data_IF_029954234808
#
_entry.id   IF_029954234808
#
_cell.length_a   1.000
_cell.length_b   1.000
_cell.length_c   1.000
_cell.angle_alpha   90.00
_cell.angle_beta   90.00
_cell.angle_gamma   90.00
#
_symmetry.space_group_name_H-M   'P 1'
#
loop_
_entity.id
_entity.type
_entity.pdbx_description
1 polymer ?
#
# COMPACT_ATOMS: atom_id res chain seq x y z
N UNK A 1 -3.05 28.79 -34.51
CA UNK A 1 -2.59 27.73 -34.38
C UNK A 1 -2.95 27.28 -32.75
N UNK A 2 -3.05 28.69 -31.72
CA UNK A 2 -3.38 28.96 -30.72
C UNK A 2 -4.59 28.91 -30.40
N UNK A 3 -5.71 28.85 -31.35
CA UNK A 3 -7.38 28.36 -31.34
C UNK A 3 -7.69 27.15 -30.98
N UNK A 4 -6.89 26.13 -31.81
CA UNK A 4 -7.03 24.59 -31.62
C UNK A 4 -6.25 24.26 -30.32
N UNK A 5 -5.50 25.06 -29.91
CA UNK A 5 -4.45 24.89 -28.20
C UNK A 5 -5.69 25.22 -27.45
N UNK A 6 -6.11 26.28 -27.39
CA UNK A 6 -7.24 27.04 -26.09
C UNK A 6 -8.07 26.11 -25.84
N UNK A 7 -8.78 25.74 -27.39
CA UNK A 7 -10.24 24.80 -27.83
C UNK A 7 -10.07 23.39 -27.20
N UNK A 8 -8.54 22.72 -27.30
CA UNK A 8 -8.29 21.53 -26.89
C UNK A 8 -8.23 21.44 -25.49
N UNK A 9 -8.00 22.86 -24.46
CA UNK A 9 -7.77 22.58 -23.45
C UNK A 9 -9.12 22.77 -22.27
N UNK A 10 -9.65 23.43 -23.10
CA UNK A 10 -11.59 23.60 -22.28
C UNK A 10 -12.35 22.43 -22.74
N UNK A 11 -12.21 21.50 -23.87
CA UNK A 11 -12.62 20.46 -23.60
C UNK A 11 -11.88 19.55 -22.52
N UNK A 12 -10.55 19.58 -22.71
CA UNK A 12 -10.27 18.78 -21.09
C UNK A 12 -10.71 19.00 -19.76
N UNK A 13 -10.42 20.21 -19.82
CA UNK A 13 -11.01 20.85 -18.12
C UNK A 13 -12.27 20.64 -18.01
N UNK A 14 -13.11 20.49 -18.96
CA UNK A 14 -14.79 20.14 -19.29
C UNK A 14 -14.96 18.70 -18.88
N UNK A 15 -13.73 17.86 -19.63
CA UNK A 15 -14.18 16.41 -18.85
C UNK A 15 -13.29 15.86 -17.84
N UNK A 16 -12.46 16.60 -17.21
CA UNK A 16 -11.91 16.78 -16.20
C UNK A 16 -13.00 17.05 -14.84
N UNK A 17 -13.38 18.24 -14.92
CA UNK A 17 -14.70 18.87 -14.19
C UNK A 17 -15.95 18.11 -14.24
N UNK A 18 -16.70 17.00 -15.01
CA UNK A 18 -17.54 16.09 -15.22
C UNK A 18 -17.46 14.60 -13.95
N UNK A 19 -15.76 14.71 -14.89
CA UNK A 19 -15.08 13.60 -13.65
C UNK A 19 -15.22 13.66 -12.25
N UNK A 20 -14.09 14.88 -12.11
CA UNK A 20 -14.77 15.15 -10.41
C UNK A 20 -15.77 15.90 -9.88
N UNK A 21 -16.88 15.65 -10.55
CA UNK A 21 -18.16 15.71 -10.19
C UNK A 21 -19.22 14.89 -9.90
N UNK A 22 -18.33 13.70 -10.66
CA UNK A 22 -19.28 12.24 -10.29
C UNK A 22 -18.25 11.30 -9.14
N UNK A 23 -16.80 12.21 -9.45
CA UNK A 23 -16.37 11.10 -7.96
C UNK A 23 -16.64 12.07 -6.65
N UNK A 24 -17.19 13.58 -6.33
CA UNK A 24 -18.08 13.87 -5.12
C UNK A 24 -19.36 13.24 -4.85
N UNK A 25 -19.82 13.30 -6.24
CA UNK A 25 -20.88 12.68 -6.03
C UNK A 25 -21.55 10.79 -5.46
N UNK A 26 -20.66 10.46 -6.11
CA UNK A 26 -20.52 8.99 -6.08
C UNK A 26 -19.85 8.69 -4.26
N UNK A 27 -18.76 9.66 -3.78
CA UNK A 27 -18.62 9.36 -1.94
C UNK A 27 -19.88 9.72 -1.32
N UNK A 28 -20.63 10.18 -2.05
CA UNK A 28 -21.81 10.88 -1.41
C UNK A 28 -22.79 9.73 -0.84
N UNK A 29 -23.06 8.86 -2.48
CA UNK A 29 -23.13 7.89 -2.71
C UNK A 29 -23.27 6.72 -1.42
N UNK A 30 -21.78 6.41 -1.30
CA UNK A 30 -21.11 5.66 -0.51
C UNK A 30 -20.98 5.78 0.78
N UNK A 31 -21.31 7.57 1.60
CA UNK A 31 -21.44 7.87 2.66
C UNK A 31 -22.75 7.11 3.38
N UNK A 32 -24.06 6.73 2.14
CA UNK A 32 -25.44 6.45 2.50
C UNK A 32 -25.71 5.12 2.22
N UNK A 33 -24.80 4.38 1.05
CA UNK A 33 -25.22 3.03 0.68
C UNK A 33 -24.04 1.92 1.12
N UNK A 34 -22.93 2.45 1.66
CA UNK A 34 -21.95 1.42 2.11
C UNK A 34 -22.28 1.09 3.99
N UNK A 35 -22.34 -0.10 4.01
CA UNK A 35 -23.00 -0.99 5.36
C UNK A 35 -21.77 -0.49 6.34
N UNK A 36 -20.63 -0.39 6.04
CA UNK A 36 -19.42 -0.34 7.14
C UNK A 36 -19.18 1.24 6.81
N UNK A 37 -19.80 1.75 6.35
CA UNK A 37 -19.09 3.26 6.33
C UNK A 37 -18.83 4.40 7.88
N UNK A 38 -19.67 4.04 8.56
CA UNK A 38 -19.68 4.27 10.08
C UNK A 38 -18.54 3.51 10.61
N UNK A 39 -18.55 2.47 10.74
CA UNK A 39 -17.11 1.81 11.18
C UNK A 39 -15.59 2.37 10.15
N UNK A 40 -15.76 2.71 9.32
CA UNK A 40 -14.83 3.17 8.32
C UNK A 40 -14.19 4.29 8.22
N UNK A 41 -15.39 5.18 9.05
CA UNK A 41 -15.05 6.72 9.27
C UNK A 41 -15.52 7.28 10.67
N UNK A 42 -15.03 6.13 11.71
CA UNK A 42 -14.92 6.66 12.94
C UNK A 42 -13.60 7.63 13.56
N UNK A 43 -13.44 8.48 14.12
CA UNK A 43 -13.27 9.75 14.09
C UNK A 43 -12.22 9.93 12.90
N UNK A 44 -12.91 10.19 12.15
CA UNK A 44 -12.66 10.66 10.99
C UNK A 44 -13.19 12.37 10.35
N UNK A 45 -12.55 13.28 10.96
CA UNK A 45 -12.70 14.55 10.63
C UNK A 45 -11.79 15.12 9.60
N UNK A 46 -12.36 15.24 8.68
CA UNK A 46 -11.32 16.02 7.62
C UNK A 46 -11.55 16.88 6.71
N UNK A 47 -11.44 17.96 5.86
CA UNK A 47 -11.82 18.96 5.05
C UNK A 47 -10.66 18.90 3.94
N UNK A 48 -11.46 18.50 3.01
CA UNK A 48 -10.51 17.62 1.95
C UNK A 48 -10.53 19.07 1.15
N UNK A 49 -9.33 20.20 0.21
CA UNK A 49 -9.41 20.47 -0.95
C UNK A 49 -9.01 19.51 -2.01
N UNK A 50 -9.65 19.70 -2.51
CA UNK A 50 -9.22 19.51 -4.55
C UNK A 50 -8.78 20.36 -5.23
N UNK A 51 -7.67 20.17 -5.77
CA UNK A 51 -6.96 21.32 -7.03
C UNK A 51 -6.72 20.23 -8.14
N UNK A 52 -7.41 20.38 -9.76
CA UNK A 52 -7.04 20.04 -10.41
C UNK A 52 -6.70 20.84 -12.21
N UNK A 53 -5.51 21.21 -11.74
CA UNK A 53 -5.02 22.63 -13.10
C UNK A 53 -6.12 23.38 -12.14
N UNK A 54 -7.07 24.39 -13.21
CA UNK A 54 -7.93 25.04 -12.71
C UNK A 54 -9.29 25.36 -11.42
N UNK A 55 -9.51 23.69 -11.74
CA UNK A 55 -10.96 23.12 -11.32
C UNK A 55 -10.51 22.95 -9.68
N UNK A 56 -11.79 23.90 -8.65
CA UNK A 56 -11.68 23.51 -7.17
C UNK A 56 -12.55 22.93 -6.84
N UNK A 57 -12.48 22.19 -5.71
CA UNK A 57 -13.77 21.78 -5.28
C UNK A 57 -13.02 21.41 -3.73
N UNK A 58 -14.26 21.09 -2.67
CA UNK A 58 -13.54 19.71 -1.65
C UNK A 58 -14.91 19.39 -0.85
N UNK A 59 -14.36 18.36 0.10
CA UNK A 59 -14.96 17.30 0.45
C UNK A 59 -15.26 17.58 2.63
N UNK A 60 -16.23 17.38 2.94
CA UNK A 60 -16.03 16.91 4.35
C UNK A 60 -16.11 15.72 4.73
N UNK A 61 -15.76 15.37 5.55
CA UNK A 61 -15.64 14.24 6.14
C UNK A 61 -16.12 14.51 7.13
N UNK A 62 -17.12 14.28 8.22
CA UNK A 62 -17.38 14.34 9.55
C UNK A 62 -17.65 12.98 10.26
N UNK A 63 -17.11 12.22 10.71
CA UNK A 63 -18.10 10.60 10.77
C UNK A 63 -18.37 10.44 9.43
N UNK A 64 -20.10 9.97 10.16
CA UNK A 64 -21.02 9.66 9.16
C UNK A 64 -21.63 10.72 8.26
N UNK A 65 -21.33 12.43 8.21
CA UNK A 65 -21.84 13.00 7.75
C UNK A 65 -20.88 13.37 6.49
N UNK A 66 -21.31 13.46 5.35
CA UNK A 66 -20.98 13.80 4.32
C UNK A 66 -21.26 15.18 3.53
N UNK A 67 -20.67 15.61 2.99
CA UNK A 67 -20.64 16.75 2.22
C UNK A 67 -19.43 17.29 0.93
N UNK A 68 -20.20 18.12 0.09
CA UNK A 68 -19.18 18.79 -0.68
C UNK A 68 -19.40 20.05 -1.31
N UNK A 69 -18.59 21.19 -1.98
CA UNK A 69 -18.73 21.88 -2.78
C UNK A 69 -18.00 21.94 -3.59
N UNK A 70 -18.07 22.53 -5.14
CA UNK A 70 -17.63 22.34 -5.97
C UNK A 70 -17.33 24.13 -6.57
N UNK A 71 -16.16 23.80 -7.34
CA UNK A 71 -15.88 25.98 -7.74
C UNK A 71 -15.41 26.67 -6.04
N UNK A 72 -15.37 25.86 -5.33
CA UNK A 72 -15.21 26.55 -4.07
C UNK A 72 -13.48 26.46 -3.00
N UNK A 73 -13.14 26.91 -2.70
CA UNK A 73 -12.10 26.99 -1.52
C UNK A 73 -12.27 26.92 -0.72
N UNK A 74 -12.28 25.70 0.57
CA UNK A 74 -12.17 25.54 2.15
C UNK A 74 -11.61 26.78 2.72
N UNK A 75 -12.54 27.34 3.80
CA UNK A 75 -11.49 28.05 4.61
C UNK A 75 -10.38 27.90 5.41
N UNK A 76 -10.26 26.46 6.05
CA UNK A 76 -9.74 26.02 6.94
C UNK A 76 -9.33 24.25 6.66
N UNK A 77 -8.78 24.03 4.99
CA UNK A 77 -8.43 22.98 4.93
C UNK A 77 -7.72 21.76 5.93
N UNK A 78 -7.91 20.67 6.21
CA UNK A 78 -7.11 19.64 6.49
C UNK A 78 -6.42 19.44 5.76
N UNK A 79 -6.31 19.21 5.02
CA UNK A 79 -5.91 18.01 3.70
C UNK A 79 -6.11 18.90 1.86
N UNK A 80 -5.08 19.15 1.58
CA UNK A 80 -5.15 19.40 0.17
C UNK A 80 -4.41 18.39 -0.72
N UNK A 81 -5.19 18.05 -1.45
CA UNK A 81 -5.05 16.85 -2.99
C UNK A 81 -5.19 17.57 -4.57
N UNK A 82 -4.30 16.85 -5.11
CA UNK A 82 -4.87 16.81 -6.46
C UNK A 82 -3.27 16.97 -7.79
N UNK A 83 -3.28 17.78 -8.58
CA UNK A 83 -2.02 18.01 -9.48
C UNK A 83 -2.62 19.43 -10.78
N UNK A 84 -1.54 19.80 -10.99
CA UNK A 84 -1.78 21.00 -11.68
C UNK A 84 -1.74 20.34 -13.35
N UNK A 85 -1.54 18.96 -13.41
CA UNK A 85 -1.61 18.17 -14.62
C UNK A 85 -3.13 17.58 -15.35
N UNK A 86 -3.69 17.92 -16.05
CA UNK A 86 -5.06 17.70 -16.65
C UNK A 86 -5.35 16.42 -16.95
N UNK A 87 -4.53 15.68 -17.67
CA UNK A 87 -4.15 14.19 -18.24
C UNK A 87 -3.91 13.45 -16.78
N UNK A 88 -3.19 13.44 -15.95
CA UNK A 88 -2.83 13.01 -14.85
C UNK A 88 -4.35 13.32 -13.65
N UNK A 89 -4.59 13.94 -13.58
CA UNK A 89 -6.70 14.03 -13.03
C UNK A 89 -7.00 13.11 -13.60
N UNK A 90 -7.08 13.16 -15.56
CA UNK A 90 -8.33 12.54 -15.65
C UNK A 90 -7.91 11.05 -15.76
N UNK A 91 -6.67 10.24 -15.93
CA UNK A 91 -6.12 9.67 -14.73
C UNK A 91 -6.56 8.80 -14.05
N UNK A 92 -6.03 9.94 -12.99
CA UNK A 92 -6.59 9.53 -11.55
C UNK A 92 -8.47 9.37 -11.08
N UNK A 93 -8.80 10.21 -11.89
CA UNK A 93 -10.76 10.56 -11.52
C UNK A 93 -11.32 9.32 -12.76
N UNK A 94 -10.67 8.92 -13.37
CA UNK A 94 -11.39 7.72 -14.87
C UNK A 94 -10.59 6.47 -14.05
N UNK A 95 -10.01 6.17 -13.17
CA UNK A 95 -9.45 5.14 -12.43
C UNK A 95 -8.28 4.39 -13.27
N UNK A 96 -7.64 5.02 -14.00
CA UNK A 96 -6.60 4.63 -15.03
C UNK A 96 -5.17 4.12 -14.45
N UNK A 97 -4.90 4.61 -13.06
CA UNK A 97 -3.75 4.68 -12.38
C UNK A 97 -3.72 3.30 -11.61
N UNK A 98 -2.62 2.48 -11.90
CA UNK A 98 -2.52 0.60 -12.06
C UNK A 98 -2.39 0.41 -10.45
N UNK A 99 -1.74 1.13 -10.16
CA UNK A 99 -1.43 0.70 -8.20
C UNK A 99 -0.72 1.93 -7.87
N UNK A 100 -0.93 1.61 -6.21
CA UNK A 100 -0.35 2.92 -5.39
C UNK A 100 0.81 3.40 -5.75
N UNK A 101 2.11 2.81 -5.74
CA UNK A 101 3.20 3.14 -6.70
C UNK A 101 3.25 3.91 -7.76
N UNK A 102 2.58 3.43 -9.04
CA UNK A 102 2.27 4.18 -10.08
C UNK A 102 1.92 5.86 -10.10
N UNK A 103 0.77 6.26 -8.71
CA UNK A 103 0.98 7.18 -8.23
C UNK A 103 1.76 7.99 -7.31
N UNK A 104 2.39 7.27 -6.77
CA UNK A 104 3.47 7.99 -6.00
C UNK A 104 5.00 8.64 -6.95
N UNK A 105 4.53 7.84 -8.34
CA UNK A 105 5.78 8.30 -9.30
C UNK A 105 5.16 9.18 -10.18
N UNK A 106 4.02 9.80 -10.00
CA UNK A 106 3.71 11.15 -10.66
C UNK A 106 3.83 12.07 -10.19
N UNK A 107 3.08 13.33 -10.43
CA UNK A 107 3.00 14.92 -9.84
C UNK A 107 2.13 15.29 -9.28
N UNK A 108 1.27 13.94 -8.37
CA UNK A 108 0.20 14.16 -7.35
C UNK A 108 0.76 15.53 -6.45
N UNK A 109 -0.30 16.02 -5.38
CA UNK A 109 -0.17 16.95 -4.49
C UNK A 109 -0.37 16.43 -2.93
N UNK A 110 0.25 16.51 -2.24
CA UNK A 110 -0.63 16.20 -1.30
C UNK A 110 0.22 17.36 0.02
N UNK A 111 -1.19 18.26 0.79
CA UNK A 111 -0.81 19.35 1.47
C UNK A 111 -1.41 19.24 2.62
N UNK A 112 -0.70 19.00 3.70
CA UNK A 112 -0.91 19.07 5.16
C UNK A 112 -0.62 20.42 5.98
N UNK A 113 -1.67 20.65 7.19
CA UNK A 113 -0.76 21.52 8.01
C UNK A 113 0.32 21.37 8.22
N UNK A 114 1.20 21.89 8.69
CA UNK A 114 2.10 21.72 10.09
C UNK A 114 1.69 22.24 11.40
N UNK A 115 2.54 22.06 12.13
CA UNK A 115 3.01 22.72 13.47
C UNK A 115 2.23 23.65 13.84
N UNK A 116 2.85 24.73 12.70
CA UNK A 116 2.40 26.10 12.75
C UNK A 116 1.35 26.27 12.40
N UNK A 117 0.64 25.44 12.06
CA UNK A 117 -0.89 25.97 10.99
C UNK A 117 -0.61 26.23 9.83
N UNK A 118 0.34 26.12 9.06
CA UNK A 118 0.92 26.82 7.45
C UNK A 118 0.59 25.08 6.60
N UNK A 119 -0.21 25.27 5.48
CA UNK A 119 -0.13 24.57 4.63
C UNK A 119 0.83 24.50 3.73
N UNK A 120 1.62 23.23 3.64
CA UNK A 120 2.53 22.48 2.95
C UNK A 120 2.36 21.58 1.52
N UNK A 121 1.56 22.27 0.69
CA UNK A 121 1.85 21.04 -0.72
C UNK A 121 3.15 20.64 -1.06
N UNK A 122 3.25 19.29 -1.10
CA UNK A 122 4.49 18.73 -1.37
C UNK A 122 3.62 17.51 -2.85
N UNK A 123 4.98 17.12 -3.63
CA UNK A 123 4.44 15.66 -4.22
C UNK A 123 4.44 14.87 -3.28
N UNK A 124 3.05 14.17 -3.45
CA UNK A 124 2.67 12.60 -2.44
C UNK A 124 3.89 11.88 -2.64
N UNK A 125 5.07 11.93 -1.75
CA UNK A 125 6.47 11.91 -1.94
C UNK A 125 6.46 10.42 -2.48
N UNK A 126 7.54 9.90 -2.92
CA UNK A 126 8.03 8.60 -2.61
C UNK A 126 8.24 7.96 -1.28
N UNK A 127 7.42 7.32 -0.89
CA UNK A 127 7.14 6.67 0.65
C UNK A 127 9.03 6.95 0.98
N UNK A 128 9.19 7.90 1.88
CA UNK A 128 10.61 7.96 2.10
C UNK A 128 10.30 7.42 3.06
N UNK A 129 10.33 6.03 3.45
CA UNK A 129 9.59 5.25 4.66
C UNK A 129 8.35 4.61 4.20
N UNK A 130 8.70 2.70 4.02
CA UNK A 130 8.50 1.86 4.28
C UNK A 130 9.92 1.86 5.36
N UNK A 131 9.47 2.91 6.53
CA UNK A 131 10.58 3.14 7.61
C UNK A 131 10.23 1.64 7.95
N UNK A 132 11.63 0.93 8.33
CA UNK A 132 11.34 0.29 9.75
C UNK A 132 10.16 1.08 10.60
N UNK A 133 8.92 -0.41 10.64
CA UNK A 133 7.81 -0.38 11.31
C UNK A 133 6.30 -0.09 10.81
N UNK A 134 6.13 0.10 9.36
CA UNK A 134 5.01 0.26 8.96
C UNK A 134 4.49 -1.04 7.36
N UNK A 135 4.11 -2.06 7.63
CA UNK A 135 3.24 -2.86 6.65
C UNK A 135 2.27 -1.53 6.33
N UNK A 136 1.52 -1.57 5.12
CA UNK A 136 0.15 -1.26 5.02
C UNK A 136 -0.52 -2.55 5.92
N UNK A 137 -0.81 -2.39 7.14
CA UNK A 137 -1.75 -2.92 7.25
C UNK A 137 -3.41 -2.72 7.05
N UNK A 138 -4.21 -3.24 5.79
CA UNK A 138 -5.63 -3.12 6.11
C UNK A 138 -5.86 -3.86 7.25
N UNK A 139 -5.38 -3.41 8.50
CA UNK A 139 -5.86 -3.83 10.05
C UNK A 139 -5.66 -2.74 11.17
N UNK A 140 -6.71 -2.84 11.65
CA UNK A 140 -7.10 -2.22 12.69
C UNK A 140 -6.04 -1.88 13.75
N UNK A 141 -4.63 -2.62 14.02
CA UNK A 141 -3.86 -2.19 14.38
C UNK A 141 -2.96 -0.76 14.87
N UNK A 142 -3.62 0.14 14.37
CA UNK A 142 -3.22 1.66 14.65
C UNK A 142 -4.51 2.46 15.48
N UNK A 143 -5.59 1.83 15.88
CA UNK A 143 -6.54 2.52 16.85
C UNK A 143 -5.71 3.35 17.86
N UNK A 144 -4.65 3.06 18.62
CA UNK A 144 -3.94 3.48 19.67
C UNK A 144 -2.87 4.92 19.57
N UNK A 145 -2.36 5.22 18.23
CA UNK A 145 -1.80 6.11 17.90
C UNK A 145 -2.70 7.70 18.58
N UNK A 146 -1.72 8.61 19.09
CA UNK A 146 -2.48 9.74 19.25
C UNK A 146 -2.39 10.53 18.23
N UNK A 147 -3.65 11.40 17.90
CA UNK A 147 -4.19 11.62 16.86
C UNK A 147 -2.93 12.85 16.07
N UNK A 148 -2.37 13.85 16.61
CA UNK A 148 -1.56 14.11 15.74
C UNK A 148 -0.24 13.36 15.05
N UNK A 149 -0.23 12.07 15.08
CA UNK A 149 0.94 11.68 14.70
C UNK A 149 0.21 10.10 13.42
N UNK A 150 -1.44 10.36 13.15
CA UNK A 150 -1.91 9.27 11.83
C UNK A 150 -1.09 9.78 10.83
N UNK A 151 -0.23 8.75 10.18
CA UNK A 151 0.61 9.47 9.02
C UNK A 151 -0.49 9.70 8.34
N UNK A 152 -0.16 11.04 7.11
CA UNK A 152 -0.45 10.99 5.74
C UNK A 152 -1.26 9.91 4.68
N UNK A 153 -0.45 8.86 4.40
CA UNK A 153 -0.88 8.08 4.03
C UNK A 153 -2.32 7.27 4.60
N UNK A 154 -2.09 7.06 6.14
CA UNK A 154 -3.59 6.77 6.82
C UNK A 154 -4.69 7.53 6.86
N UNK A 155 -4.55 8.18 6.66
CA UNK A 155 -5.43 9.45 6.22
C UNK A 155 -6.14 9.19 4.71
N UNK A 156 -5.66 9.26 3.22
CA UNK A 156 -5.36 8.90 2.29
C UNK A 156 -6.23 7.74 1.86
N UNK A 157 -5.85 6.72 2.71
CA UNK A 157 -6.58 5.06 2.90
C UNK A 157 -8.17 5.25 3.23
N UNK A 158 -8.47 5.96 4.00
CA UNK A 158 -10.28 6.56 4.43
C UNK A 158 -10.99 7.11 3.24
N UNK A 159 -9.94 7.84 2.38
CA UNK A 159 -10.91 8.86 1.21
C UNK A 159 -11.36 8.03 0.32
N UNK A 160 -12.93 7.66 -0.06
CA UNK A 160 -12.82 6.58 -0.76
C UNK A 160 -13.03 5.88 -2.71
N UNK A 161 -12.45 7.62 -3.04
CA UNK A 161 -11.71 7.24 -4.32
C UNK A 161 -10.28 6.80 -4.62
N UNK A 162 -9.33 6.50 -3.40
CA UNK A 162 -8.48 5.92 -3.33
C UNK A 162 -8.36 3.93 -3.26
N UNK A 163 -9.92 3.95 -2.70
CA UNK A 163 -10.09 2.64 -2.21
C UNK A 163 -9.94 1.52 -3.45
N UNK A 164 -10.29 1.67 -4.90
CA UNK A 164 -9.81 0.86 -6.53
C UNK A 164 -8.18 0.83 -6.38
N UNK A 165 -7.52 1.90 -6.25
CA UNK A 165 -5.97 1.68 -6.59
C UNK A 165 -5.34 1.02 -5.34
N UNK A 166 -6.15 0.88 -3.82
CA UNK A 166 -5.50 -0.06 -3.41
C UNK A 166 -6.13 -1.33 -3.07
N UNK A 167 -7.11 -1.64 -3.59
CA UNK A 167 -8.01 -2.57 -3.45
C UNK A 167 -6.77 -3.96 -4.89
N UNK A 168 -6.41 -2.81 -5.73
CA UNK A 168 -5.61 -3.17 -7.12
C UNK A 168 -3.86 -3.83 -6.47
N UNK A 169 -3.54 -2.45 -5.56
CA UNK A 169 -2.25 -2.76 -4.71
C UNK A 169 -2.14 -4.39 -4.00
N UNK A 170 -3.23 -4.44 -3.31
CA UNK A 170 -3.43 -5.71 -2.07
C UNK A 170 -3.68 -6.60 -3.34
N UNK A 171 -4.56 -6.59 -4.34
CA UNK A 171 -5.18 -8.14 -5.55
C UNK A 171 -5.09 -9.30 -4.44
N UNK A 172 -5.97 -9.10 -3.40
CA UNK A 172 -6.03 -10.21 -2.75
C UNK A 172 -7.05 -11.42 -3.19
N UNK A 173 -7.30 -11.70 -4.81
CA UNK A 173 -7.61 -12.62 -5.45
C UNK A 173 -6.40 -13.50 -5.69
N UNK A 174 -5.23 -12.91 -5.83
CA UNK A 174 -3.83 -12.94 -6.43
C UNK A 174 -2.79 -13.38 -5.40
N UNK A 175 -3.40 -12.90 -3.97
CA UNK A 175 -2.61 -12.68 -2.60
C UNK A 175 -2.43 -13.39 -1.97
N UNK A 176 -1.71 -15.15 -1.65
CA UNK A 176 -2.28 -15.63 -0.48
C UNK A 176 -0.99 -16.20 0.27
N UNK A 177 -1.04 -15.65 1.77
CA UNK A 177 -0.17 -15.79 2.92
C UNK A 177 -1.20 -16.63 3.72
N UNK A 178 -0.04 -17.67 3.56
CA UNK A 178 -0.81 -19.22 4.76
C UNK A 178 0.68 -19.29 5.53
N UNK A 179 -0.23 -18.86 6.99
CA UNK A 179 0.51 -19.00 8.12
C UNK A 179 0.22 -20.10 8.90
N UNK A 180 1.74 -21.51 8.65
CA UNK A 180 1.30 -22.52 9.22
C UNK A 180 1.31 -22.81 11.11
N UNK A 181 0.61 -22.32 11.75
CA UNK A 181 1.08 -22.88 13.10
C UNK A 181 1.69 -23.61 13.82
N UNK A 182 2.46 -23.57 14.69
CA UNK A 182 3.48 -24.48 15.42
C UNK A 182 3.64 -24.29 17.17
N UNK A 183 2.90 -24.98 17.44
CA UNK A 183 3.36 -24.98 19.16
C UNK A 183 1.95 -24.72 19.60
N UNK A 184 1.24 -25.05 18.90
CA UNK A 184 -0.63 -25.27 19.88
C UNK A 184 -0.66 -26.54 20.09
N UNK A 185 -1.20 -26.64 21.29
CA UNK A 185 -1.52 -28.45 21.22
C UNK A 185 -2.95 -28.63 20.25
N UNK A 186 -2.87 -29.37 19.47
CA UNK A 186 -3.94 -30.48 18.56
C UNK A 186 -4.60 -31.54 19.69
N UNK A 187 -4.32 -32.06 21.13
CA UNK A 187 -4.66 -33.17 21.71
C UNK A 187 -3.44 -33.99 21.72
N UNK A 188 -4.41 -35.02 22.33
CA UNK A 188 -2.77 -35.95 22.35
C UNK A 188 -2.45 -36.79 21.11
N UNK A 189 -1.38 -36.40 20.78
CA UNK A 189 -1.04 -36.57 19.62
C UNK A 189 0.43 -36.27 20.24
N UNK A 190 1.08 -37.07 19.43
CA UNK A 190 2.82 -37.03 19.89
C UNK A 190 3.34 -35.89 19.29
N UNK A 191 4.38 -34.53 19.33
CA UNK A 191 5.02 -33.75 18.31
C UNK A 191 5.69 -34.12 17.24
N UNK A 192 5.00 -34.64 16.26
CA UNK A 192 5.59 -34.66 14.97
C UNK A 192 4.99 -33.32 14.16
N UNK A 193 6.70 -32.53 14.16
CA UNK A 193 7.10 -31.75 13.35
C UNK A 193 6.20 -31.73 11.88
N UNK A 194 5.24 -31.03 11.26
CA UNK A 194 4.98 -30.95 9.98
C UNK A 194 5.88 -29.63 9.64
N UNK A 195 6.86 -29.54 8.50
CA UNK A 195 8.55 -29.90 9.21
C UNK A 195 8.96 -28.42 7.92
N UNK A 196 9.96 -28.68 8.36
CA UNK A 196 11.33 -28.08 7.18
C UNK A 196 11.47 -28.97 5.83
N UNK A 197 10.27 -30.39 5.79
CA UNK A 197 10.51 -31.07 4.64
C UNK A 197 9.40 -30.12 3.45
N UNK A 198 8.12 -29.15 3.72
CA UNK A 198 7.37 -28.70 3.01
C UNK A 198 8.72 -27.30 2.72
N UNK A 199 8.94 -26.78 3.05
CA UNK A 199 10.22 -25.60 3.02
C UNK A 199 11.21 -26.31 2.12
N UNK A 200 11.47 -27.80 2.39
CA UNK A 200 12.45 -28.49 1.37
C UNK A 200 12.24 -28.61 0.13
N UNK A 201 10.51 -29.09 -0.09
CA UNK A 201 10.50 -29.65 -1.46
C UNK A 201 9.84 -28.44 -2.25
N UNK A 202 9.70 -27.09 -1.93
CA UNK A 202 10.00 -25.83 -2.51
C UNK A 202 11.05 -25.01 -3.07
N UNK A 203 12.19 -25.46 -2.21
CA UNK A 203 13.10 -25.00 -1.91
C UNK A 203 14.05 -25.66 -3.00
N UNK A 204 13.88 -26.91 -3.16
CA UNK A 204 14.16 -28.28 -4.05
C UNK A 204 13.78 -28.07 -5.60
N UNK A 205 12.15 -27.44 -5.38
CA UNK A 205 11.55 -27.46 -6.49
C UNK A 205 11.45 -25.83 -7.50
N UNK A 206 12.34 -24.94 -6.99
CA UNK A 206 12.99 -23.38 -7.10
C UNK A 206 13.63 -23.53 -8.36
N UNK A 207 13.54 -22.79 -9.06
CA UNK A 207 14.57 -22.80 -10.59
C UNK A 207 15.70 -21.85 -9.92
N UNK A 208 15.56 -20.40 -9.13
CA UNK A 208 16.41 -19.73 -8.31
C UNK A 208 15.96 -19.79 -7.43
N UNK A 209 16.55 -18.69 -6.61
CA UNK A 209 16.94 -19.04 -5.09
C UNK A 209 17.71 -17.10 -4.72
N UNK A 210 16.81 -16.22 -3.95
CA UNK A 210 16.81 -14.92 -3.59
C UNK A 210 17.42 -15.30 -2.18
N UNK A 211 18.15 -14.67 -1.18
CA UNK A 211 18.67 -14.64 -0.34
C UNK A 211 18.89 -13.67 0.32
N UNK A 212 18.02 -12.71 1.28
CA UNK A 212 17.99 -11.26 1.70
C UNK A 212 18.92 -11.30 2.79
N UNK A 213 19.84 -10.05 2.46
CA UNK A 213 20.88 -10.67 3.73
C UNK A 213 20.18 -9.80 5.20
N UNK A 214 19.21 -9.22 5.27
CA UNK A 214 18.46 -8.97 6.47
C UNK A 214 16.94 -9.11 6.40
N UNK A 215 16.26 -9.42 7.50
CA UNK A 215 15.19 -9.84 7.22
C UNK A 215 14.01 -7.83 7.49
N UNK A 216 13.70 -7.54 6.12
CA UNK A 216 13.12 -6.26 6.64
C UNK A 216 12.05 -5.96 7.46
N UNK A 217 11.46 -6.55 7.68
CA UNK A 217 9.97 -6.97 9.07
C UNK A 217 10.27 -7.13 10.82
N UNK A 218 11.54 -7.61 10.88
CA UNK A 218 12.45 -7.19 12.04
C UNK A 218 13.39 -6.54 11.92
N UNK A 219 14.37 -6.12 10.95
CA UNK A 219 15.19 -4.49 10.92
C UNK A 219 13.58 -3.41 11.01
N UNK A 220 12.77 -3.64 10.63
CA UNK A 220 11.86 -2.74 10.90
C UNK A 220 10.68 -2.62 11.81
N UNK A 221 10.61 -3.71 12.65
CA UNK A 221 10.07 -3.74 14.11
C UNK A 221 11.21 -3.21 15.34
N UNK A 222 12.53 -2.93 14.68
CA UNK A 222 13.41 -2.92 15.13
C UNK A 222 13.56 -4.40 16.30
N UNK A 223 13.04 -5.25 15.96
CA UNK A 223 12.76 -6.67 16.67
C UNK A 223 14.44 -6.77 17.45
N UNK A 224 14.16 -6.94 18.87
CA UNK A 224 15.16 -7.31 19.84
C UNK A 224 14.78 -8.59 20.37
N UNK A 225 14.10 -9.46 19.86
CA UNK A 225 14.30 -10.80 20.50
C UNK A 225 14.83 -12.08 18.99
N UNK A 226 14.85 -11.69 18.14
CA UNK A 226 15.20 -12.67 17.08
C UNK A 226 16.00 -11.65 15.87
N UNK A 227 17.33 -12.72 15.56
CA UNK A 227 17.88 -11.84 14.53
C UNK A 227 17.78 -11.13 13.01
N UNK A 228 18.06 -10.21 13.27
CA UNK A 228 17.98 -9.35 11.96
C UNK A 228 18.58 -10.03 10.75
N UNK A 229 19.55 -10.35 10.60
CA UNK A 229 20.56 -11.00 9.90
C UNK A 229 19.26 -11.80 9.02
N UNK A 230 18.31 -13.01 9.44
CA UNK A 230 18.20 -13.51 8.85
C UNK A 230 17.03 -13.26 8.44
N UNK A 231 17.04 -12.91 7.27
CA UNK A 231 16.40 -12.48 6.47
C UNK A 231 15.00 -13.58 5.63
N UNK A 232 14.45 -13.16 4.63
CA UNK A 232 13.25 -14.32 3.94
C UNK A 232 13.88 -14.85 2.32
N UNK A 233 13.44 -15.53 2.19
CA UNK A 233 14.18 -15.60 0.61
C UNK A 233 12.96 -15.73 -0.19
N UNK A 234 13.30 -15.66 -1.62
CA UNK A 234 12.33 -15.59 -2.66
C UNK A 234 12.98 -16.86 -3.90
N UNK A 235 12.05 -17.15 -4.02
CA UNK A 235 12.25 -18.37 -5.12
C UNK A 235 11.60 -18.27 -6.66
N UNK A 236 11.66 -18.64 -7.22
CA UNK A 236 11.19 -18.76 -8.90
C UNK A 236 12.02 -17.89 -9.41
N UNK A 237 11.52 -17.97 -10.66
CA UNK A 237 11.98 -17.30 -12.03
C UNK A 237 12.20 -15.21 -11.94
N UNK A 238 11.42 -15.08 -10.96
CA UNK A 238 11.29 -13.82 -10.37
C UNK A 238 12.28 -13.46 -9.52
N UNK A 239 12.49 -14.10 -8.48
CA UNK A 239 14.03 -14.04 -8.35
C UNK A 239 15.37 -13.14 -8.80
N UNK A 240 15.28 -13.48 -10.09
CA UNK A 240 16.31 -13.02 -11.21
C UNK A 240 16.26 -11.44 -11.02
N UNK A 241 15.08 -11.15 -11.15
CA UNK A 241 14.86 -9.91 -10.71
C UNK A 241 15.30 -8.84 -9.96
N UNK A 242 15.07 -9.60 -8.87
CA UNK A 242 15.10 -9.08 -7.70
C UNK A 242 16.53 -7.97 -7.63
N UNK A 243 16.89 -6.56 -7.07
CA UNK A 243 17.67 -5.50 -7.26
C UNK A 243 17.40 -4.95 -5.78
N UNK A 244 17.48 -5.35 -4.41
CA UNK A 244 17.42 -4.79 -2.99
C UNK A 244 18.27 -5.62 -2.39
N UNK A 245 18.11 -5.92 -1.28
CA UNK A 245 19.26 -5.72 -0.01
C UNK A 245 19.95 -7.08 -0.06
N UNK A 246 19.39 -7.82 -1.14
CA UNK A 246 19.92 -9.56 -1.29
C UNK A 246 21.10 -10.59 -2.48
N UNK A 247 21.00 -11.41 -2.26
CA UNK A 247 21.72 -11.85 -3.56
C UNK A 247 21.36 -13.13 -4.27
N UNK A 248 21.27 -13.55 -5.12
CA UNK A 248 20.93 -15.00 -5.66
C UNK A 248 21.90 -16.09 -5.04
N UNK A 249 21.54 -16.83 -4.48
CA UNK A 249 21.92 -18.12 -3.36
C UNK A 249 21.69 -19.02 -4.24
N UNK A 250 22.47 -20.34 -3.28
CA UNK A 250 21.75 -21.56 -3.88
C UNK A 250 20.87 -22.68 -2.65
N UNK A 251 20.38 -23.42 -3.02
CA UNK A 251 19.47 -24.25 -2.53
C UNK A 251 19.94 -24.45 -1.01
N UNK A 252 20.63 -25.00 -1.14
CA UNK A 252 21.41 -25.13 0.29
C UNK A 252 21.29 -24.10 1.00
N UNK A 253 21.73 -23.39 0.68
CA UNK A 253 21.66 -22.01 1.27
C UNK A 253 20.27 -21.33 1.76
N UNK A 254 19.35 -21.67 0.80
CA UNK A 254 17.97 -21.46 2.02
C UNK A 254 17.36 -22.66 2.62
N UNK A 255 18.30 -24.21 2.15
CA UNK A 255 18.02 -25.05 3.31
C UNK A 255 18.01 -24.64 4.87
N UNK A 256 19.49 -24.51 4.79
CA UNK A 256 20.34 -24.04 5.82
C UNK A 256 20.02 -23.03 6.65
N UNK A 257 19.42 -21.60 5.99
CA UNK A 257 18.65 -20.46 6.66
C UNK A 257 16.97 -21.26 7.07
N UNK A 258 16.45 -22.27 6.42
CA UNK A 258 15.30 -22.59 7.20
C UNK A 258 15.30 -23.08 7.91
N UNK A 259 16.85 -24.16 8.26
CA UNK A 259 16.95 -24.69 9.48
C UNK A 259 17.21 -23.87 10.54
N UNK A 260 17.93 -22.69 10.39
CA UNK A 260 18.42 -21.59 11.20
C UNK A 260 16.82 -21.37 11.78
N UNK A 261 16.50 -20.69 10.97
CA UNK A 261 15.09 -20.09 11.55
C UNK A 261 13.85 -20.84 12.36
N UNK A 262 13.91 -21.75 11.90
CA UNK A 262 13.28 -23.05 12.49
C UNK A 262 13.46 -23.18 14.15
N UNK A 263 14.87 -22.82 13.95
CA UNK A 263 16.09 -23.68 15.20
C UNK A 263 15.47 -22.36 16.24
N UNK A 264 15.70 -20.88 15.39
CA UNK A 264 15.75 -19.81 16.75
C UNK A 264 14.48 -19.68 17.22
N UNK A 265 13.00 -20.65 16.75
CA UNK A 265 11.90 -20.47 17.16
C UNK A 265 10.77 -19.80 15.87
N UNK A 266 11.79 -19.19 14.77
CA UNK A 266 10.90 -18.48 13.75
C UNK A 266 10.32 -18.99 13.45
N UNK A 267 8.53 -18.57 12.75
CA UNK A 267 7.43 -19.92 12.17
C UNK A 267 7.44 -19.24 10.98
N UNK A 268 8.11 -20.27 9.98
CA UNK A 268 8.01 -20.07 8.68
C UNK A 268 6.59 -19.71 7.74
N UNK A 269 6.49 -18.92 6.82
CA UNK A 269 5.70 -18.24 6.04
C UNK A 269 5.42 -18.11 4.84
N UNK A 270 4.83 -18.73 3.94
CA UNK A 270 5.23 -19.27 2.13
C UNK A 270 3.75 -18.79 1.70
N UNK A 271 4.12 -18.07 0.70
CA UNK A 271 2.98 -17.43 -0.24
C UNK A 271 3.61 -16.85 -0.97
N UNK A 272 2.70 -16.11 -2.57
CA UNK A 272 2.91 -15.12 -3.37
C UNK A 272 2.07 -14.35 -3.08
N UNK A 273 3.24 -12.78 -2.86
CA UNK A 273 2.71 -11.66 -2.23
C UNK A 273 3.09 -10.81 -3.59
N UNK A 274 1.74 -9.78 -3.96
CA UNK A 274 2.00 -9.35 -5.14
C UNK A 274 2.80 -8.13 -4.92
N UNK A 275 2.62 -7.58 -3.97
CA UNK A 275 3.18 -6.35 -2.99
C UNK A 275 4.82 -6.58 -3.34
N UNK A 276 4.88 -8.17 -3.03
CA UNK A 276 6.36 -8.19 -2.91
C UNK A 276 7.41 -7.87 -4.33
N UNK A 277 6.53 -7.76 -5.07
CA UNK A 277 7.40 -7.80 -6.02
C UNK A 277 7.57 -6.61 -6.81
N UNK A 278 6.81 -6.00 -6.27
CA UNK A 278 6.70 -4.25 -6.57
C UNK A 278 7.54 -3.59 -5.26
N UNK A 279 7.62 -3.93 -3.98
CA UNK A 279 8.56 -3.71 -3.06
C UNK A 279 10.01 -3.89 -2.80
N UNK A 280 10.25 -5.75 -3.91
CA UNK A 280 11.59 -5.82 -4.26
C UNK A 280 12.18 -5.48 -5.62
N UNK A 281 11.55 -4.81 -6.10
CA UNK A 281 11.78 -3.99 -7.72
C UNK A 281 12.22 -5.46 -8.65
N UNK A 282 11.29 -6.50 -8.34
CA UNK A 282 11.07 -7.29 -9.40
C UNK A 282 10.30 -7.72 -10.70
N UNK A 283 9.63 -6.11 -10.97
CA UNK A 283 9.10 -5.83 -11.97
C UNK A 283 8.99 -6.72 -13.79
N UNK A 284 8.23 -7.19 -14.58
CA UNK A 284 7.03 -7.15 -14.11
C UNK A 284 6.77 -7.86 -13.51
N UNK A 285 4.97 -8.26 -12.38
CA UNK A 285 4.52 -9.25 -12.26
C UNK A 285 4.26 -10.36 -13.10
N UNK A 286 4.54 -11.63 -13.02
CA UNK A 286 4.27 -12.80 -14.27
C UNK A 286 3.96 -13.79 -13.21
N UNK A 287 3.23 -13.74 -11.71
CA UNK A 287 3.06 -14.95 -10.94
C UNK A 287 4.23 -15.66 -10.35
N UNK A 288 5.53 -15.51 -10.62
CA UNK A 288 6.68 -16.19 -10.75
C UNK A 288 7.69 -16.20 -9.70
N UNK A 289 7.48 -14.98 -8.66
CA UNK A 289 7.78 -15.08 -7.75
C UNK A 289 7.59 -15.59 -6.58
N UNK A 290 7.87 -16.22 -5.45
CA UNK A 290 7.57 -16.78 -4.33
C UNK A 290 7.78 -16.50 -3.19
N UNK A 291 7.71 -16.30 -2.06
CA UNK A 291 8.40 -15.53 -0.91
C UNK A 291 8.46 -16.71 0.00
N UNK A 292 9.68 -17.22 0.92
CA UNK A 292 9.32 -17.52 2.34
C UNK A 292 9.78 -17.00 2.82
N UNK A 293 8.74 -16.30 4.68
CA UNK A 293 9.51 -15.46 5.15
C UNK A 293 9.55 -16.17 6.50
N UNK A 294 9.82 -15.52 7.59
CA UNK A 294 10.48 -16.54 8.77
C UNK A 294 10.24 -15.05 10.09
#
# INVERSE_FOLDING_TARGET
>A
MEERGEVAMDEKEAKVRELFVKMLEDAAKYAVQYEFYAEDMEDFHEVVQWKFGPIRGYQVFDETEYSFKIDEEAEDPTLVLGCKDLDLAYQFLNDEISHWPALLGTKFLVGTKGPEGTLKEKRIGKITGFAPGNAPTLSSAKENAPPKQRRVSARLLRIPVFRPIMERTADPENSNDVRIPINESLGTYENESIPLAVLEYFVNKASHVYIFQQCPCRALANCKNYDQSLGCMALGKGALRMQTFGRIGTKEEALERSRRAVAAGLLPSLGRVKSDTIIYRALPEQGDLMHICF
#
